data_IF_947873113591
#
_entry.id   IF_947873113591
#
_cell.length_a   1.000
_cell.length_b   1.000
_cell.length_c   1.000
_cell.angle_alpha   90.00
_cell.angle_beta   90.00
_cell.angle_gamma   90.00
#
_symmetry.space_group_name_H-M   'P 1'
#
loop_
_entity.id
_entity.type
_entity.pdbx_description
1 polymer ?
#
# COMPACT_ATOMS: atom_id res chain seq x y z
N UNK A 1 -17.94 6.51 7.99
CA UNK A 1 -17.23 6.29 6.61
C UNK A 1 -15.79 7.15 6.63
N UNK A 2 -14.74 5.95 7.24
CA UNK A 2 -13.87 6.56 7.54
C UNK A 2 -12.53 6.59 6.13
N UNK A 3 -12.27 7.87 6.72
CA UNK A 3 -11.34 8.50 6.02
C UNK A 3 -9.69 7.86 5.77
N UNK A 4 -9.44 8.26 4.59
CA UNK A 4 -8.11 6.98 4.02
C UNK A 4 -7.02 7.17 4.88
N UNK A 5 -7.00 8.55 5.42
CA UNK A 5 -5.97 9.02 6.50
C UNK A 5 -5.99 8.36 7.88
N UNK A 6 -7.60 7.95 8.63
CA UNK A 6 -7.32 7.33 9.57
C UNK A 6 -7.20 5.33 9.46
N UNK A 7 -7.62 5.05 8.51
CA UNK A 7 -7.03 3.50 7.88
C UNK A 7 -5.23 3.76 7.85
N UNK A 8 -5.15 4.62 7.27
CA UNK A 8 -3.13 4.53 6.75
C UNK A 8 -2.48 4.72 8.54
N UNK A 9 -3.68 5.30 9.40
CA UNK A 9 -2.95 5.47 10.59
C UNK A 9 -3.21 4.32 11.50
N UNK A 10 -4.09 3.60 11.07
CA UNK A 10 -4.50 2.31 11.77
C UNK A 10 -3.58 1.32 11.35
N UNK A 11 -3.64 1.31 10.22
CA UNK A 11 -2.04 0.14 9.65
C UNK A 11 -1.12 0.64 9.68
N UNK A 12 -0.91 1.87 9.44
CA UNK A 12 0.59 1.96 10.57
C UNK A 12 1.13 1.80 12.20
N UNK A 13 0.10 1.87 12.81
CA UNK A 13 0.09 1.42 14.50
C UNK A 13 -0.21 -0.35 14.59
N UNK A 14 -1.05 -0.96 13.80
CA UNK A 14 -1.36 -2.41 14.19
C UNK A 14 0.16 -3.17 13.15
N UNK A 15 0.53 -2.49 12.18
CA UNK A 15 1.63 -3.19 11.90
C UNK A 15 2.83 -2.75 11.81
N UNK A 16 3.53 -1.26 11.95
CA UNK A 16 4.83 -1.06 11.94
C UNK A 16 4.69 -1.07 13.80
N UNK A 17 3.68 -0.55 14.43
CA UNK A 17 4.49 -0.39 15.97
C UNK A 17 4.31 -1.20 17.06
N UNK A 18 3.10 -1.77 16.92
CA UNK A 18 2.43 -3.06 17.80
C UNK A 18 2.71 -4.61 16.98
N UNK A 19 3.25 -4.94 15.82
CA UNK A 19 3.51 -6.28 15.24
C UNK A 19 4.80 -6.50 15.71
N UNK A 20 5.14 -7.62 16.62
CA UNK A 20 6.08 -8.86 15.92
C UNK A 20 6.77 -9.09 14.93
N UNK A 21 6.62 -8.93 13.81
CA UNK A 21 6.51 -8.90 12.63
C UNK A 21 7.49 -8.74 12.68
N UNK A 22 9.01 -9.02 11.87
CA UNK A 22 10.33 -8.63 11.37
C UNK A 22 9.70 -7.35 10.41
N UNK A 23 10.80 -6.46 10.40
CA UNK A 23 10.42 -5.35 9.74
C UNK A 23 10.38 -5.63 7.94
N UNK A 24 11.57 -6.25 7.49
CA UNK A 24 11.80 -6.68 6.31
C UNK A 24 10.17 -7.66 5.97
N UNK A 25 9.47 -8.38 6.51
CA UNK A 25 8.45 -9.12 6.05
C UNK A 25 6.77 -8.39 6.08
N UNK A 26 7.15 -6.99 7.18
CA UNK A 26 5.98 -5.62 6.50
C UNK A 26 6.39 -4.92 5.45
N UNK A 27 7.58 -4.79 5.18
CA UNK A 27 7.58 -4.18 3.49
C UNK A 27 7.61 -5.18 2.36
N UNK A 28 7.68 -6.33 2.70
CA UNK A 28 7.36 -7.34 1.30
C UNK A 28 5.50 -8.00 1.46
N UNK A 29 4.89 -7.17 2.50
CA UNK A 29 3.71 -7.91 2.37
C UNK A 29 2.76 -6.43 2.25
N UNK A 30 3.45 -5.15 1.94
CA UNK A 30 3.16 -3.95 1.19
C UNK A 30 3.18 -3.83 0.04
N UNK A 31 4.57 -4.16 -0.27
CA UNK A 31 5.10 -4.09 -1.47
C UNK A 31 3.86 -5.41 -2.73
N UNK A 32 3.77 -6.44 -1.97
CA UNK A 32 2.99 -7.48 -2.55
C UNK A 32 1.49 -6.87 -2.49
N UNK A 33 1.23 -6.48 -1.38
CA UNK A 33 -0.24 -5.48 -1.62
C UNK A 33 -0.57 -4.41 -3.02
N UNK A 34 0.31 -3.89 -3.22
CA UNK A 34 0.62 -2.41 -3.81
C UNK A 34 0.80 -3.42 -5.11
N UNK A 35 1.62 -4.63 -5.59
CA UNK A 35 1.96 -5.26 -6.85
C UNK A 35 0.88 -5.92 -7.39
N UNK A 36 0.27 -6.77 -5.94
CA UNK A 36 -0.85 -7.25 -6.30
C UNK A 36 -2.50 -6.56 -6.73
N UNK A 37 -3.01 -5.96 -5.98
CA UNK A 37 -3.98 -5.12 -5.62
C UNK A 37 -3.88 -4.44 -7.12
N UNK A 38 -5.08 -3.94 -7.46
CA UNK A 38 -5.89 -2.94 -8.63
C UNK A 38 -4.96 -1.90 -8.79
N UNK A 39 -4.64 -1.09 -7.15
CA UNK A 39 -3.69 0.08 -7.08
C UNK A 39 -2.29 0.29 -7.78
N UNK A 40 -1.30 -1.04 -8.10
CA UNK A 40 -0.39 -0.76 -8.89
C UNK A 40 -1.09 -0.92 -10.65
N UNK A 41 -2.40 -1.81 -11.13
CA UNK A 41 -2.95 -1.30 -12.36
C UNK A 41 -3.51 0.07 -12.36
N UNK A 42 -3.97 0.75 -11.62
CA UNK A 42 -4.18 2.02 -11.15
C UNK A 42 -3.37 2.25 -11.76
N UNK A 43 -2.15 2.70 -11.33
CA UNK A 43 -1.21 3.61 -11.03
C UNK A 43 -0.51 3.29 -12.76
N UNK A 44 -0.13 2.16 -12.84
CA UNK A 44 0.33 1.91 -14.10
C UNK A 44 -0.51 2.58 -15.16
N UNK A 45 -1.99 2.33 -15.12
CA UNK A 45 -2.57 2.93 -16.60
C UNK A 45 -2.42 4.64 -16.02
N UNK A 46 -2.54 4.85 -15.10
CA UNK A 46 -2.76 6.42 -14.78
C UNK A 46 -0.90 7.05 -15.39
N UNK A 47 -0.18 5.94 -15.21
CA UNK A 47 1.22 6.30 -15.97
C UNK A 47 1.55 6.20 -17.17
N UNK A 48 0.94 5.13 -17.62
CA UNK A 48 0.99 4.91 -19.30
C UNK A 48 -0.09 6.34 -20.01
N UNK A 49 -1.65 6.95 -19.14
CA UNK A 49 -2.18 8.06 -19.66
C UNK A 49 -1.42 8.91 -19.86
N UNK A 50 -0.22 9.78 -18.48
CA UNK A 50 0.31 10.44 -18.56
C UNK A 50 1.19 10.89 -19.70
N UNK A 51 2.04 9.53 -19.75
CA UNK A 51 2.87 9.33 -20.84
C UNK A 51 2.68 9.58 -22.25
N UNK A 52 1.49 9.81 -22.59
CA UNK A 52 0.95 9.82 -24.22
C UNK A 52 1.37 8.65 -24.94
N UNK A 53 0.63 7.24 -24.41
CA UNK A 53 0.84 6.22 -24.84
C UNK A 53 -0.67 5.85 -25.32
#
# INVERSE_FOLDING_TARGET
>A
MLRVGEVVEELRLWVFEKSKVPFEVKVLGIATYIQTSSLGRTARILYLASSGL
#
